data_IF_654906377227
#
_entry.id   IF_654906377227
#
_cell.length_a   1.000
_cell.length_b   1.000
_cell.length_c   1.000
_cell.angle_alpha   90.00
_cell.angle_beta   90.00
_cell.angle_gamma   90.00
#
_symmetry.space_group_name_H-M   'P 1'
#
loop_
_entity.id
_entity.type
_entity.pdbx_description
1 polymer ?
#
# COMPACT_ATOMS: atom_id res chain seq x y z
N UNK A 1 -5.14 19.66 -2.56
CA UNK A 1 -5.44 19.15 -4.06
C UNK A 1 -5.98 20.33 -4.83
N UNK A 2 -7.26 20.78 -4.55
CA UNK A 2 -8.67 21.12 -5.40
C UNK A 2 -8.14 22.77 -5.88
N UNK A 3 -7.27 23.33 -5.25
CA UNK A 3 -6.45 24.60 -5.57
C UNK A 3 -5.51 24.55 -7.06
N UNK A 4 -4.55 23.24 -6.65
CA UNK A 4 -3.99 23.05 -7.89
C UNK A 4 -4.57 22.75 -9.34
N UNK A 5 -5.81 21.50 -8.84
CA UNK A 5 -6.56 21.43 -9.89
C UNK A 5 -7.13 22.29 -10.82
N UNK A 6 -8.00 23.74 -10.20
CA UNK A 6 -8.27 24.56 -11.09
C UNK A 6 -7.51 25.79 -11.65
N UNK A 7 -5.57 25.53 -11.26
CA UNK A 7 -4.93 26.15 -11.50
C UNK A 7 -4.66 25.74 -13.16
N UNK A 8 -4.36 24.05 -12.80
CA UNK A 8 -4.28 23.15 -14.32
C UNK A 8 -5.66 23.49 -15.46
N UNK A 9 -6.39 23.11 -14.50
CA UNK A 9 -7.55 23.06 -15.52
C UNK A 9 -8.78 24.00 -15.20
N UNK A 10 -9.08 25.17 -15.48
CA UNK A 10 -9.97 26.20 -15.20
C UNK A 10 -11.44 25.63 -16.01
N UNK A 11 -12.36 25.65 -15.36
CA UNK A 11 -13.21 25.51 -15.71
C UNK A 11 -13.46 24.09 -15.63
N UNK A 12 -12.94 23.15 -14.51
CA UNK A 12 -13.13 22.03 -14.48
C UNK A 12 -14.08 22.15 -13.27
N UNK A 13 -15.34 21.13 -12.91
CA UNK A 13 -16.25 20.73 -11.86
C UNK A 13 -15.64 19.77 -10.96
N UNK A 14 -15.38 20.75 -9.75
CA UNK A 14 -15.22 19.64 -8.85
C UNK A 14 -16.13 18.84 -8.25
N UNK A 15 -15.76 17.82 -7.24
CA UNK A 15 -16.57 16.47 -6.73
C UNK A 15 -15.51 16.04 -5.52
N UNK A 16 -15.79 16.17 -4.38
CA UNK A 16 -15.40 16.02 -3.28
C UNK A 16 -15.61 14.20 -2.73
N UNK A 17 -14.99 13.17 -2.49
CA UNK A 17 -15.76 12.28 -1.78
C UNK A 17 -14.23 12.11 -0.35
N UNK A 18 -15.02 11.92 1.26
CA UNK A 18 -13.88 11.67 1.98
C UNK A 18 -12.98 9.89 1.73
N UNK A 19 -11.81 9.92 1.96
CA UNK A 19 -11.18 8.96 2.15
C UNK A 19 -10.81 8.73 3.45
N UNK A 20 -11.75 9.69 4.56
CA UNK A 20 -10.50 8.67 5.78
C UNK A 20 -11.86 8.02 6.96
N UNK A 21 -12.95 7.57 6.11
CA UNK A 21 -13.49 6.25 6.65
C UNK A 21 -13.42 5.24 6.58
N UNK A 22 -12.20 4.71 6.12
CA UNK A 22 -11.76 3.63 6.26
C UNK A 22 -11.73 3.34 4.47
N UNK A 23 -10.76 1.99 4.36
CA UNK A 23 -10.56 1.57 3.13
C UNK A 23 -11.68 1.40 2.17
N UNK A 24 -12.73 0.57 2.87
CA UNK A 24 -13.87 0.32 1.98
C UNK A 24 -14.75 1.51 1.76
N UNK A 25 -15.16 2.19 2.24
CA UNK A 25 -15.89 3.56 1.98
C UNK A 25 -14.88 4.39 1.11
N UNK A 26 -13.74 4.45 1.30
CA UNK A 26 -12.29 5.16 0.15
C UNK A 26 -12.98 4.49 -1.45
N UNK A 27 -12.87 2.67 -1.16
CA UNK A 27 -13.16 2.15 -2.41
C UNK A 27 -14.36 2.38 -3.27
N UNK A 28 -15.74 2.72 -2.25
CA UNK A 28 -16.69 3.20 -2.51
C UNK A 28 -17.17 4.75 -2.96
N UNK A 29 -16.21 5.29 -3.00
CA UNK A 29 -15.67 6.85 -3.05
C UNK A 29 -15.19 6.87 -4.29
N UNK A 30 -14.17 6.23 -4.47
CA UNK A 30 -13.74 6.05 -6.33
C UNK A 30 -14.92 5.90 -7.15
N UNK A 31 -15.56 4.82 -6.79
CA UNK A 31 -16.43 4.78 -7.68
C UNK A 31 -17.81 5.23 -7.75
N UNK A 32 -18.29 6.06 -6.14
CA UNK A 32 -19.42 7.06 -6.51
C UNK A 32 -19.07 8.18 -7.24
N UNK A 33 -17.91 8.54 -7.33
CA UNK A 33 -17.20 9.95 -7.98
C UNK A 33 -17.14 9.39 -9.88
N UNK A 34 -16.85 8.29 -9.97
CA UNK A 34 -16.99 8.09 -11.29
C UNK A 34 -18.48 7.81 -12.13
N UNK A 35 -19.00 7.30 -11.06
CA UNK A 35 -20.84 7.36 -11.02
C UNK A 35 -21.09 8.80 -11.21
N UNK A 36 -20.59 9.86 -10.70
CA UNK A 36 -21.32 11.29 -10.97
C UNK A 36 -20.45 11.82 -12.08
N UNK A 37 -19.85 11.46 -12.88
CA UNK A 37 -19.44 11.50 -14.12
C UNK A 37 -18.09 12.11 -14.19
N UNK A 38 -17.18 11.94 -13.06
CA UNK A 38 -15.90 12.07 -12.80
C UNK A 38 -15.14 11.60 -14.04
N UNK A 39 -13.85 12.15 -15.05
CA UNK A 39 -13.15 11.52 -16.08
C UNK A 39 -11.53 11.45 -15.23
N UNK A 40 -11.75 12.25 -14.22
CA UNK A 40 -10.26 12.03 -13.57
C UNK A 40 -10.81 11.97 -12.01
N UNK A 41 -9.67 11.13 -11.50
CA UNK A 41 -10.31 11.26 -10.01
C UNK A 41 -8.62 10.46 -9.45
N UNK A 42 -8.60 11.81 -8.66
CA UNK A 42 -7.29 12.16 -7.91
C UNK A 42 -7.45 11.75 -6.67
N UNK A 43 -6.03 11.36 -5.93
CA UNK A 43 -5.79 11.00 -4.15
C UNK A 43 -4.49 11.43 -3.76
N UNK A 44 -4.32 11.63 -2.51
CA UNK A 44 -3.05 11.90 -1.91
C UNK A 44 -2.97 10.95 -0.71
N UNK A 45 -3.90 9.43 -0.71
CA UNK A 45 -3.76 9.26 0.78
C UNK A 45 -3.68 7.65 0.88
N UNK A 46 -3.06 7.09 1.84
CA UNK A 46 -2.85 5.84 2.03
C UNK A 46 -3.19 5.05 3.29
N UNK A 47 -3.34 3.77 3.18
CA UNK A 47 -3.74 2.98 3.84
C UNK A 47 -2.45 1.90 4.18
N UNK A 48 -2.41 1.63 5.85
CA UNK A 48 -1.49 0.78 5.95
C UNK A 48 -1.50 -0.77 5.76
N UNK A 49 -3.40 -0.95 5.39
CA UNK A 49 -3.62 -2.62 5.58
C UNK A 49 -4.01 -2.68 4.16
N UNK A 50 -3.81 -1.97 2.93
CA UNK A 50 -3.76 -2.13 1.78
C UNK A 50 -3.03 -3.80 1.11
N UNK A 51 -3.99 -4.67 1.00
CA UNK A 51 -3.24 -5.68 0.46
C UNK A 51 -1.88 -5.63 -0.62
N UNK A 52 -0.81 -5.65 0.21
CA UNK A 52 0.74 -5.96 -0.60
C UNK A 52 0.87 -6.65 -1.37
N UNK A 53 0.07 -8.38 -1.48
CA UNK A 53 0.10 -9.43 -2.36
C UNK A 53 -0.99 -9.80 -3.23
N UNK A 54 -2.10 -9.19 -2.99
CA UNK A 54 -3.39 -9.44 -3.36
C UNK A 54 -4.33 -8.21 -3.68
N UNK A 55 -5.42 -8.70 -4.50
CA UNK A 55 -6.18 -7.11 -4.76
C UNK A 55 -6.97 -6.50 -3.59
N UNK A 56 -6.55 -5.65 -3.02
CA UNK A 56 -7.18 -5.19 -1.29
C UNK A 56 -9.21 -4.12 -2.48
N UNK A 57 -9.54 -3.30 -1.58
CA UNK A 57 -10.68 -3.13 -1.87
C UNK A 57 -10.23 -1.74 -2.74
N UNK A 58 -8.88 -0.78 -2.57
CA UNK A 58 -8.36 0.08 -3.45
C UNK A 58 -8.24 -0.08 -4.89
N UNK A 59 -7.95 -1.16 -4.65
CA UNK A 59 -7.16 -1.78 -5.96
C UNK A 59 -8.22 -1.91 -7.14
N UNK A 60 -9.11 -2.77 -6.43
CA UNK A 60 -10.55 -2.89 -7.59
C UNK A 60 -10.78 -1.82 -7.97
N UNK A 61 -11.23 -0.99 -6.82
CA UNK A 61 -12.08 0.40 -6.89
C UNK A 61 -11.36 1.00 -8.24
N UNK A 62 -9.78 1.36 -8.42
CA UNK A 62 -9.17 1.24 -9.61
C UNK A 62 -9.36 0.87 -10.93
N UNK A 63 -9.42 -0.74 -10.69
CA UNK A 63 -9.45 -1.34 -11.55
C UNK A 63 -10.80 -1.48 -12.67
N UNK A 64 -11.89 -0.83 -11.64
CA UNK A 64 -13.49 -0.74 -12.23
C UNK A 64 -13.58 0.62 -12.52
N UNK A 65 -13.04 1.59 -12.16
CA UNK A 65 -13.48 2.69 -12.82
C UNK A 65 -12.44 3.18 -14.04
N UNK A 66 -11.32 2.57 -13.98
CA UNK A 66 -10.47 2.83 -15.12
C UNK A 66 -11.05 1.61 -16.47
N UNK A 67 -11.77 0.44 -15.87
CA UNK A 67 -12.56 0.12 -16.49
C UNK A 67 -13.78 0.75 -17.57
N UNK A 68 -14.27 1.83 -16.93
CA UNK A 68 -15.24 2.37 -16.86
C UNK A 68 -14.84 4.00 -17.48
N UNK A 69 -13.41 4.07 -18.22
CA UNK A 69 -13.14 5.12 -18.57
C UNK A 69 -12.46 6.47 -18.12
N UNK A 70 -12.43 6.26 -16.58
CA UNK A 70 -11.97 7.44 -16.07
C UNK A 70 -10.31 6.92 -15.88
N UNK A 71 -9.42 8.04 -15.70
CA UNK A 71 -8.22 7.90 -15.71
C UNK A 71 -7.80 8.26 -14.06
N UNK A 72 -7.56 7.55 -13.11
CA UNK A 72 -6.72 7.37 -11.77
C UNK A 72 -5.45 7.97 -11.38
N UNK A 73 -5.56 8.70 -10.84
CA UNK A 73 -3.57 9.61 -10.41
C UNK A 73 -3.44 9.57 -8.89
N UNK A 74 -2.54 8.78 -8.17
CA UNK A 74 -2.23 8.65 -6.94
C UNK A 74 -1.13 9.26 -6.51
N UNK A 75 -1.06 9.81 -5.58
CA UNK A 75 0.40 10.22 -5.18
C UNK A 75 1.25 8.80 -4.69
N UNK A 76 2.49 8.86 -5.17
CA UNK A 76 3.20 7.98 -4.97
C UNK A 76 3.86 7.89 -3.43
N UNK A 77 3.81 8.52 -2.55
CA UNK A 77 3.80 9.05 -1.40
C UNK A 77 5.28 9.28 -1.23
N UNK A 78 5.68 9.55 0.17
CA UNK A 78 7.26 9.70 0.74
C UNK A 78 8.21 8.94 1.40
N UNK A 79 8.19 7.66 1.01
CA UNK A 79 8.94 6.35 1.82
C UNK A 79 9.48 5.61 1.22
N UNK A 80 10.26 6.14 0.00
CA UNK A 80 11.43 5.26 -0.40
C UNK A 80 12.98 4.79 0.82
N UNK A 81 12.95 3.86 0.42
CA UNK A 81 14.10 3.19 0.99
C UNK A 81 13.26 2.28 2.88
N UNK A 82 12.10 2.83 2.63
CA UNK A 82 11.30 2.51 4.06
C UNK A 82 10.32 1.33 4.08
N UNK A 83 10.81 0.12 3.36
CA UNK A 83 10.38 -1.10 3.01
C UNK A 83 11.51 -1.87 2.63
N UNK A 84 11.40 -2.99 3.30
CA UNK A 84 12.18 -4.54 2.71
C UNK A 84 11.51 -5.66 3.00
N UNK A 85 11.62 -6.46 2.06
CA UNK A 85 11.11 -8.01 1.60
C UNK A 85 11.76 -8.95 1.72
N UNK A 86 11.53 -10.53 1.90
CA UNK A 86 12.27 -11.19 2.17
C UNK A 86 11.47 -12.69 1.60
N UNK A 87 12.41 -13.61 1.35
CA UNK A 87 11.53 -14.82 1.27
C UNK A 87 12.12 -15.95 2.34
N UNK A 88 10.70 -16.14 3.05
CA UNK A 88 10.49 -16.93 4.41
C UNK A 88 10.85 -18.81 4.11
N UNK A 89 12.22 -19.14 3.75
CA UNK A 89 11.95 -20.23 3.02
C UNK A 89 12.33 -21.07 3.71
N UNK A 90 13.14 -21.08 5.31
CA UNK A 90 12.67 -21.71 6.70
C UNK A 90 12.23 -21.01 8.02
N UNK A 91 11.74 -21.57 8.20
CA UNK A 91 11.13 -21.19 9.67
C UNK A 91 11.71 -22.04 11.13
N UNK A 92 12.25 -21.20 11.89
CA UNK A 92 13.19 -22.18 12.57
C UNK A 92 12.57 -21.94 14.42
N UNK A 93 12.64 -23.13 14.62
CA UNK A 93 12.03 -23.24 16.00
C UNK A 93 13.51 -23.05 16.82
N UNK A 94 12.96 -21.89 17.51
CA UNK A 94 14.10 -21.51 18.46
C UNK A 94 13.83 -21.39 19.97
N UNK A 95 15.09 -22.24 20.61
CA UNK A 95 14.76 -23.14 21.98
C UNK A 95 14.93 -21.87 23.05
N UNK A 96 16.13 -20.84 22.80
CA UNK A 96 16.33 -19.55 23.54
C UNK A 96 15.32 -18.39 23.45
N UNK A 97 14.35 -18.78 22.43
CA UNK A 97 12.92 -17.80 22.62
C UNK A 97 11.66 -18.48 23.02
N UNK A 98 11.87 -19.85 23.67
CA UNK A 98 10.71 -20.45 23.91
C UNK A 98 9.98 -21.35 23.24
N UNK A 99 11.12 -21.87 22.22
CA UNK A 99 10.57 -23.33 21.34
C UNK A 99 9.56 -22.39 20.36
N UNK A 100 9.15 -21.06 20.25
CA UNK A 100 8.68 -20.05 19.07
C UNK A 100 9.23 -20.76 17.25
N UNK A 101 8.20 -20.37 16.34
CA UNK A 101 8.87 -20.45 15.02
C UNK A 101 8.99 -19.10 14.60
N UNK A 102 10.63 -18.92 14.50
CA UNK A 102 10.74 -17.63 13.98
C UNK A 102 11.37 -17.41 12.30
N UNK A 103 11.07 -16.30 11.62
CA UNK A 103 11.64 -15.84 10.80
C UNK A 103 13.40 -15.96 10.97
N UNK A 104 14.27 -16.44 9.90
CA UNK A 104 15.64 -16.13 10.39
C UNK A 104 16.13 -15.01 9.46
N UNK A 105 16.77 -13.79 9.53
CA UNK A 105 17.61 -12.99 9.10
C UNK A 105 19.11 -13.10 8.90
N UNK A 106 19.41 -14.23 7.87
CA UNK A 106 20.54 -14.87 7.46
C UNK A 106 20.74 -15.95 8.97
N UNK A 107 21.61 -16.36 9.48
CA UNK A 107 21.77 -17.03 10.85
C UNK A 107 21.18 -16.45 12.47
N UNK A 108 20.54 -15.24 12.57
CA UNK A 108 19.53 -14.58 13.84
C UNK A 108 18.10 -15.45 13.17
N UNK A 109 17.25 -15.52 14.39
CA UNK A 109 16.24 -15.18 14.49
C UNK A 109 15.41 -13.88 14.70
N UNK A 110 16.30 -12.49 14.97
CA UNK A 110 15.70 -11.63 14.50
C UNK A 110 16.50 -10.00 14.12
N UNK A 111 15.77 -9.24 13.43
CA UNK A 111 16.50 -8.35 12.66
C UNK A 111 16.68 -7.04 13.89
N UNK A 112 18.00 -6.81 13.72
CA UNK A 112 18.96 -5.65 14.62
C UNK A 112 18.54 -4.11 13.69
N UNK A 113 17.58 -3.08 14.76
CA UNK A 113 16.99 -2.20 14.27
C UNK A 113 17.67 -1.08 15.11
N UNK A 114 17.98 0.03 14.63
CA UNK A 114 17.79 1.58 15.51
C UNK A 114 16.71 2.22 15.04
N UNK A 115 16.03 3.19 16.21
CA UNK A 115 15.01 3.70 16.23
C UNK A 115 14.51 5.09 16.87
N UNK A 116 15.02 6.14 15.50
CA UNK A 116 15.02 7.12 16.38
C UNK A 116 13.92 8.20 17.04
N UNK A 117 12.11 7.46 16.60
CA UNK A 117 11.40 8.48 16.54
C UNK A 117 9.94 7.46 16.22
N UNK A 118 8.67 8.10 16.77
CA UNK A 118 7.22 6.74 16.87
C UNK A 118 7.64 6.53 15.06
N UNK A 119 7.57 5.19 15.08
CA UNK A 119 7.59 3.91 13.88
C UNK A 119 6.10 3.03 13.57
N UNK A 120 5.52 2.98 12.92
CA UNK A 120 4.30 2.21 12.40
C UNK A 120 5.18 1.40 11.58
N UNK A 121 5.21 0.28 12.42
CA UNK A 121 5.54 -0.81 10.64
C UNK A 121 4.56 -1.84 10.96
N UNK A 122 3.79 -2.32 9.22
CA UNK A 122 3.11 -2.86 8.81
C UNK A 122 3.76 -3.73 8.23
N UNK A 123 3.81 -5.11 8.63
CA UNK A 123 3.75 -6.48 8.05
C UNK A 123 2.76 -7.24 7.12
N UNK A 124 3.35 -7.43 5.84
CA UNK A 124 2.43 -8.28 4.64
C UNK A 124 3.20 -9.82 4.58
N UNK A 125 2.10 -10.05 4.49
CA UNK A 125 2.87 -11.67 3.78
C UNK A 125 2.21 -12.34 2.60
N UNK A 126 2.57 -13.32 1.81
CA UNK A 126 2.06 -13.19 0.19
C UNK A 126 0.49 -14.71 0.32
N UNK A 127 -0.29 -14.25 1.62
CA UNK A 127 -1.80 -14.98 1.43
C UNK A 127 -2.72 -13.52 1.24
N UNK A 128 -3.91 -14.08 0.64
CA UNK A 128 -5.20 -13.35 0.57
C UNK A 128 -6.12 -12.94 1.85
N UNK A 129 -6.66 -11.20 2.41
CA UNK A 129 -7.40 -11.23 2.80
C UNK A 129 -8.67 -11.73 2.48
N UNK A 130 -9.51 -12.22 4.10
CA UNK A 130 -10.59 -12.31 3.75
C UNK A 130 -11.66 -11.20 3.19
N UNK A 131 -11.33 -10.16 3.83
CA UNK A 131 -12.53 -9.09 3.58
C UNK A 131 -12.49 -8.37 1.95
N UNK A 132 -10.90 -8.65 1.61
CA UNK A 132 -10.65 -8.14 -0.01
C UNK A 132 -11.53 -9.13 -0.92
N UNK A 133 -11.48 -10.30 -0.66
CA UNK A 133 -11.86 -11.75 -1.51
C UNK A 133 -13.52 -11.71 -1.20
N UNK A 134 -14.09 -11.18 -0.64
CA UNK A 134 -16.12 -11.59 -0.69
C UNK A 134 -16.13 -12.82 0.39
N UNK A 135 -14.51 -12.59 1.23
CA UNK A 135 -15.00 -14.22 1.70
C UNK A 135 -14.77 -15.35 1.40
N UNK A 136 -14.42 -15.35 -0.19
CA UNK A 136 -14.16 -16.58 -0.77
C UNK A 136 -12.35 -17.34 -0.78
N UNK A 137 -11.77 -16.62 -0.09
CA UNK A 137 -10.06 -16.98 0.53
C UNK A 137 -9.03 -15.86 1.86
N UNK A 138 -9.01 -16.47 2.93
CA UNK A 138 -8.58 -16.21 3.87
C UNK A 138 -6.98 -16.19 3.68
N UNK A 139 -6.14 -16.10 4.78
CA UNK A 139 -4.84 -15.90 6.15
C UNK A 139 -4.82 -17.97 5.82
N UNK A 140 -3.84 -18.17 5.46
CA UNK A 140 -3.86 -19.63 5.93
C UNK A 140 -2.96 -19.56 7.08
N UNK A 141 -1.81 -18.93 7.05
CA UNK A 141 -0.71 -18.54 7.84
C UNK A 141 -1.60 -17.42 9.40
N UNK A 142 -0.87 -17.77 10.33
CA UNK A 142 -1.14 -16.54 11.29
C UNK A 142 0.41 -16.22 11.99
N UNK A 143 1.07 -14.98 11.91
CA UNK A 143 2.02 -14.69 11.91
C UNK A 143 1.61 -13.55 12.99
N UNK A 144 2.67 -12.88 13.88
CA UNK A 144 3.02 -12.16 15.17
C UNK A 144 4.25 -11.22 14.63
N UNK A 145 4.25 -9.96 14.68
CA UNK A 145 5.39 -9.51 14.73
C UNK A 145 5.78 -8.70 16.37
N UNK A 146 6.89 -8.65 16.99
CA UNK A 146 7.82 -8.11 17.73
C UNK A 146 8.24 -7.59 17.88
N UNK A 147 8.11 -6.20 18.42
CA UNK A 147 9.92 -5.75 18.70
C UNK A 147 10.81 -5.61 20.75
N UNK A 148 11.55 -5.62 20.62
CA UNK A 148 12.08 -6.21 21.99
C UNK A 148 13.47 -4.99 22.08
N UNK A 149 13.93 -5.12 23.40
CA UNK A 149 15.26 -4.59 23.03
C UNK A 149 16.07 -5.74 24.27
N UNK A 150 16.13 -6.67 24.17
CA UNK A 150 17.23 -7.77 23.89
C UNK A 150 16.48 -9.04 22.70
N UNK A 151 17.75 -9.62 22.53
CA UNK A 151 17.74 -10.61 21.59
C UNK A 151 16.53 -11.67 21.94
N UNK A 152 15.90 -11.46 23.22
CA UNK A 152 15.19 -12.65 24.11
C UNK A 152 13.93 -12.14 24.04
N UNK A 153 12.87 -13.15 23.23
CA UNK A 153 11.37 -12.82 22.66
C UNK A 153 10.90 -13.24 24.18
N UNK A 154 10.53 -12.29 25.09
CA UNK A 154 9.70 -12.77 26.17
C UNK A 154 8.85 -11.68 26.31
N UNK A 155 7.96 -12.04 27.87
CA UNK A 155 7.00 -11.21 28.06
C UNK A 155 7.35 -9.30 28.42
N UNK A 156 7.84 -9.11 27.90
CA UNK A 156 8.88 -7.78 28.19
C UNK A 156 9.19 -6.92 26.45
N UNK A 157 8.58 -8.24 25.55
CA UNK A 157 8.81 -7.58 24.60
C UNK A 157 7.39 -6.77 23.78
N UNK A 158 6.70 -5.90 24.47
CA UNK A 158 6.13 -5.39 24.48
C UNK A 158 6.25 -3.70 23.79
N UNK A 159 7.26 -3.30 22.99
CA UNK A 159 7.55 -2.01 22.38
C UNK A 159 6.67 -1.46 21.49
N UNK A 160 5.68 -2.07 20.78
CA UNK A 160 4.53 -1.80 20.38
C UNK A 160 3.42 -2.70 20.91
N UNK A 161 2.11 -2.12 20.11
CA UNK A 161 1.20 -3.58 20.60
C UNK A 161 1.04 -4.28 18.91
N UNK A 162 0.92 -5.28 19.07
CA UNK A 162 0.80 -6.11 18.01
C UNK A 162 -1.17 -6.22 17.96
N UNK A 163 -1.74 -5.62 16.83
CA UNK A 163 -3.53 -5.60 16.58
C UNK A 163 -3.53 -6.98 15.96
N UNK A 164 -3.49 -7.54 17.05
CA UNK A 164 -4.34 -9.45 16.79
C UNK A 164 -5.35 -9.22 16.22
N UNK A 165 -4.74 -9.77 14.38
CA UNK A 165 -5.87 -9.37 13.30
C UNK A 165 -7.08 -10.54 13.35
N UNK A 166 -7.03 -11.07 14.29
CA UNK A 166 -7.39 -12.43 14.50
C UNK A 166 -8.04 -12.73 15.96
N UNK A 167 -8.34 -12.03 16.65
CA UNK A 167 -9.27 -11.81 17.83
C UNK A 167 -10.31 -10.75 17.98
N UNK A 168 -10.01 -9.93 17.01
CA UNK A 168 -11.02 -8.70 16.96
C UNK A 168 -12.22 -8.90 16.08
N UNK A 169 -13.31 -8.97 16.70
CA UNK A 169 -14.84 -8.79 16.42
C UNK A 169 -15.21 -8.00 15.13
N UNK A 170 -14.47 -7.12 15.06
CA UNK A 170 -14.40 -6.42 13.69
C UNK A 170 -13.46 -6.50 12.53
N UNK A 171 -12.78 -7.26 12.57
CA UNK A 171 -11.73 -7.94 11.75
C UNK A 171 -11.43 -9.44 11.65
N UNK A 172 -12.80 -9.77 11.88
CA UNK A 172 -13.08 -11.88 11.59
C UNK A 172 -12.83 -11.81 9.90
N UNK A 173 -11.52 -12.46 10.06
CA UNK A 173 -11.52 -13.62 8.98
C UNK A 173 -10.30 -14.16 8.53
N UNK A 174 -8.83 -13.79 9.26
CA UNK A 174 -7.60 -14.08 8.36
C UNK A 174 -7.58 -12.81 7.76
N UNK A 175 -6.40 -12.23 7.58
CA UNK A 175 -5.42 -10.54 6.87
C UNK A 175 -4.77 -11.05 6.65
N UNK A 176 -3.35 -11.04 5.76
CA UNK A 176 -2.74 -10.78 5.74
C UNK A 176 -1.67 -9.95 5.65
N UNK A 177 -1.95 -9.01 6.98
CA UNK A 177 -0.94 -7.89 7.53
C UNK A 177 -1.07 -8.30 8.95
N UNK A 178 -0.19 -7.71 9.62
CA UNK A 178 -0.23 -7.53 10.97
C UNK A 178 0.70 -5.26 11.22
N UNK A 179 0.08 -5.12 12.23
CA UNK A 179 0.87 -3.90 12.86
C UNK A 179 1.84 -4.07 14.26
N UNK A 180 2.59 -3.02 14.20
CA UNK A 180 3.10 -2.46 15.32
C UNK A 180 3.56 -0.75 15.64
N UNK A 181 2.88 -0.44 16.21
CA UNK A 181 3.06 1.55 16.76
C UNK A 181 3.42 1.13 17.82
N UNK A 182 5.19 1.85 17.32
CA UNK A 182 6.46 2.48 18.54
C UNK A 182 6.44 3.36 18.79
N UNK A 183 5.44 3.56 20.30
CA UNK A 183 5.66 5.21 20.96
C UNK A 183 6.68 5.45 21.65
N UNK A 184 8.29 5.52 21.06
CA UNK A 184 9.31 6.34 22.43
C UNK A 184 8.59 6.98 23.49
N UNK A 185 7.88 8.19 23.18
CA UNK A 185 7.70 8.91 24.57
C UNK A 185 6.86 8.15 25.38
N UNK A 186 6.26 7.49 25.21
CA UNK A 186 5.17 6.73 25.98
C UNK A 186 5.43 6.05 27.18
N UNK A 187 6.88 5.12 26.40
CA UNK A 187 7.03 4.01 27.27
C UNK A 187 8.62 4.76 27.28
N UNK A 188 9.14 4.75 29.19
CA UNK A 188 10.57 5.74 29.55
C UNK A 188 11.47 3.99 29.35
N UNK A 189 11.35 2.79 29.09
CA UNK A 189 12.06 2.03 28.70
C UNK A 189 12.58 1.90 27.68
N UNK A 190 12.02 2.54 26.14
CA UNK A 190 12.12 3.41 24.93
C UNK A 190 13.09 4.49 24.90
N UNK A 191 14.21 4.91 24.14
CA UNK A 191 14.75 5.28 23.97
C UNK A 191 15.52 5.71 22.32
N UNK A 192 15.34 6.98 21.83
CA UNK A 192 15.77 7.78 20.36
C UNK A 192 17.16 7.01 19.92
N UNK A 193 17.18 6.54 18.96
CA UNK A 193 18.47 5.95 18.52
C UNK A 193 19.31 4.83 19.56
N UNK A 194 18.50 4.68 20.25
CA UNK A 194 18.50 2.85 20.85
C UNK A 194 18.48 1.47 19.64
N UNK A 195 19.16 0.69 20.18
CA UNK A 195 18.99 -0.52 19.38
C UNK A 195 17.74 -1.27 20.07
N UNK A 196 17.14 -2.01 18.87
CA UNK A 196 15.78 -2.66 19.12
C UNK A 196 15.89 -3.96 18.18
N UNK A 197 15.48 -5.21 18.32
CA UNK A 197 15.19 -6.59 18.03
C UNK A 197 14.09 -6.54 17.37
N UNK A 198 13.48 -7.03 16.32
CA UNK A 198 12.40 -7.18 15.30
C UNK A 198 12.00 -8.50 15.40
N UNK A 199 11.29 -9.48 15.81
CA UNK A 199 10.94 -10.53 15.50
C UNK A 199 9.64 -10.83 14.59
N UNK A 200 9.44 -11.75 13.80
CA UNK A 200 8.60 -12.49 12.97
C UNK A 200 8.38 -13.63 13.43
N UNK A 201 6.90 -14.30 13.59
CA UNK A 201 7.15 -15.59 14.94
C UNK A 201 5.89 -15.78 13.52
N UNK A 202 5.76 -17.00 13.08
CA UNK A 202 4.96 -18.26 12.59
C UNK A 202 3.89 -18.75 13.52
N UNK A 203 3.20 -18.51 14.27
CA UNK A 203 2.22 -18.98 15.12
C UNK A 203 1.78 -20.50 14.97
N UNK A 204 1.17 -20.26 13.75
CA UNK A 204 -0.01 -21.36 12.96
C UNK A 204 0.25 -21.50 11.33
N UNK A 205 0.30 -22.18 10.90
CA UNK A 205 0.11 -22.40 9.22
C UNK A 205 -1.15 -23.73 8.56
N UNK A 206 -1.89 -23.11 7.71
CA UNK A 206 -2.22 -24.44 7.16
C UNK A 206 -1.31 -24.60 5.89
N UNK A 207 -0.40 -23.75 5.26
CA UNK A 207 0.59 -24.27 4.17
C UNK A 207 2.04 -25.46 4.90
N UNK A 208 2.32 -26.29 3.74
CA UNK A 208 3.16 -26.80 4.16
C UNK A 208 4.49 -25.61 4.07
N UNK A 209 5.22 -26.41 5.15
CA UNK A 209 6.40 -25.56 5.75
C UNK A 209 7.54 -25.56 4.82
N UNK A 210 7.68 -26.13 3.81
CA UNK A 210 8.34 -26.18 2.55
C UNK A 210 8.13 -24.81 1.70
N UNK A 211 6.98 -24.26 1.85
CA UNK A 211 6.28 -23.29 0.94
C UNK A 211 7.59 -22.04 1.37
N UNK A 212 7.89 -21.55 -0.15
CA UNK A 212 8.49 -20.02 0.47
C UNK A 212 7.66 -18.91 0.55
N UNK A 213 7.42 -18.37 1.78
CA UNK A 213 6.59 -17.37 1.39
C UNK A 213 6.93 -15.79 1.65
N UNK A 214 6.64 -15.43 0.62
CA UNK A 214 7.20 -13.38 0.74
C UNK A 214 7.04 -13.12 1.91
N UNK A 215 7.02 -11.97 2.31
CA UNK A 215 7.21 -11.16 3.73
C UNK A 215 7.81 -9.69 3.34
N UNK A 216 6.76 -8.73 3.61
CA UNK A 216 7.36 -7.78 3.35
C UNK A 216 7.17 -7.01 4.39
N UNK A 217 7.74 -5.94 4.81
CA UNK A 217 7.99 -5.28 6.18
C UNK A 217 8.03 -3.60 5.60
N UNK A 218 7.34 -2.73 5.84
CA UNK A 218 7.17 -1.64 5.45
C UNK A 218 7.24 -0.47 6.93
N UNK A 219 7.39 0.84 6.91
CA UNK A 219 7.50 1.53 7.69
C UNK A 219 6.85 2.73 7.11
N UNK A 220 5.70 3.02 7.93
CA UNK A 220 5.08 4.44 7.31
C UNK A 220 5.46 6.08 8.07
N UNK A 221 5.84 5.68 9.37
CA UNK A 221 6.33 6.59 10.16
C UNK A 221 7.77 6.79 10.76
N UNK A 222 8.35 7.90 11.19
CA UNK A 222 10.04 7.96 12.15
C UNK A 222 10.91 7.75 11.00
N UNK A 223 12.02 7.22 11.76
CA UNK A 223 13.29 7.12 11.06
C UNK A 223 13.94 5.71 11.83
N UNK A 224 14.31 4.39 10.72
CA UNK A 224 14.30 3.53 11.07
C UNK A 224 15.75 2.92 10.74
N UNK A 225 16.85 2.19 11.14
CA UNK A 225 17.94 2.12 9.98
C UNK A 225 18.06 0.49 10.86
N UNK A 226 18.36 -0.18 9.50
CA UNK A 226 18.96 -2.05 9.75
C UNK A 226 20.48 -2.02 9.87
N UNK A 227 20.90 -2.02 11.29
CA UNK A 227 22.32 -2.23 11.23
C UNK A 227 23.18 -3.78 11.22
N UNK A 228 22.06 -4.87 10.96
CA UNK A 228 22.57 -5.89 10.75
C UNK A 228 22.28 -6.26 9.60
N UNK A 229 24.17 -6.94 9.08
CA UNK A 229 24.56 -7.50 7.68
C UNK A 229 24.35 -8.66 7.48
N UNK A 230 24.57 -9.32 6.45
CA UNK A 230 23.92 -10.56 6.19
C UNK A 230 22.29 -10.96 6.35
N UNK A 231 21.72 -10.39 6.11
CA UNK A 231 20.13 -10.88 6.41
C UNK A 231 19.13 -11.51 5.73
N UNK A 232 19.83 -11.41 4.06
CA UNK A 232 18.96 -11.53 3.31
C UNK A 232 17.96 -10.73 2.84
N UNK A 233 17.68 -9.71 3.16
CA UNK A 233 16.44 -8.68 3.02
C UNK A 233 16.93 -7.93 1.62
N UNK A 234 15.93 -8.14 0.71
CA UNK A 234 15.86 -6.76 -0.44
C UNK A 234 15.51 -5.75 0.41
N UNK A 235 16.06 -5.07 0.20
CA UNK A 235 16.10 -3.08 0.68
C UNK A 235 16.01 -2.13 -0.12
N UNK A 236 15.34 -3.08 -1.26
CA UNK A 236 14.96 -1.99 -2.26
C UNK A 236 14.01 -2.20 -2.48
N UNK A 237 12.55 -3.10 -1.54
CA UNK A 237 11.12 -3.27 -1.96
C UNK A 237 10.55 -2.20 -2.52
N UNK A 238 9.64 -2.70 -3.06
CA UNK A 238 8.15 -1.26 -3.58
C UNK A 238 8.00 -1.00 -2.50
N UNK A 239 7.54 0.50 -2.29
CA UNK A 239 7.34 1.60 -1.81
C UNK A 239 6.08 2.21 -2.24
N UNK A 240 5.72 2.92 -3.37
CA UNK A 240 4.41 2.80 -3.79
C UNK A 240 3.03 1.78 -3.11
N UNK A 241 2.08 2.12 -2.87
CA UNK A 241 0.88 1.60 -1.69
C UNK A 241 0.57 0.77 -3.01
N UNK A 242 0.08 -0.28 -2.37
CA UNK A 242 -1.30 -1.67 -3.89
C UNK A 242 -1.76 -0.69 -4.97
N UNK A 243 -2.94 0.29 -4.20
CA UNK A 243 -3.47 0.84 -5.31
C UNK A 243 -3.26 1.39 -6.48
N UNK A 244 -2.19 2.42 -5.87
CA UNK A 244 -1.60 3.57 -6.64
C UNK A 244 0.12 2.78 -7.52
N UNK A 245 0.55 1.32 -7.23
CA UNK A 245 1.13 0.33 -8.22
C UNK A 245 -0.02 -0.28 -8.78
N UNK A 246 -1.21 0.17 -8.65
CA UNK A 246 -2.10 -0.85 -9.84
C UNK A 246 -2.05 -0.47 -11.07
N UNK A 247 -2.07 -1.67 -12.35
CA UNK A 247 -2.03 -1.35 -13.29
C UNK A 247 -3.21 -0.23 -14.17
N UNK A 248 -4.44 0.19 -13.51
CA UNK A 248 -5.44 1.29 -13.66
C UNK A 248 -4.40 2.61 -13.04
N UNK A 249 -3.45 3.01 -12.17
CA UNK A 249 -3.57 3.95 -11.90
C UNK A 249 -2.22 4.77 -12.53
N UNK A 250 -2.25 6.21 -12.13
CA UNK A 250 -0.82 6.69 -12.35
C UNK A 250 -0.36 7.29 -11.32
N UNK A 251 0.88 6.63 -11.19
CA UNK A 251 1.58 6.71 -9.35
C UNK A 251 2.36 8.49 -9.81
N UNK A 252 1.93 9.42 -9.16
CA UNK A 252 2.64 10.88 -9.22
C UNK A 252 3.60 10.79 -8.10
N UNK A 253 4.86 11.14 -8.15
CA UNK A 253 5.85 10.95 -7.52
C UNK A 253 6.07 12.65 -7.05
N UNK A 254 6.60 12.96 -6.06
CA UNK A 254 7.21 14.77 -5.62
C UNK A 254 8.18 15.21 -6.43
N UNK A 255 8.24 16.59 -6.75
CA UNK A 255 9.19 17.28 -7.41
C UNK A 255 9.50 18.67 -6.77
N UNK A 256 10.41 19.29 -6.52
CA UNK A 256 10.96 20.60 -5.79
C UNK A 256 10.17 21.64 -7.26
N UNK A 257 9.23 22.93 -6.99
CA UNK A 257 8.93 23.32 -8.03
C UNK A 257 9.89 24.20 -8.74
N UNK A 258 11.32 23.94 -7.84
CA UNK A 258 12.50 24.57 -8.59
C UNK A 258 12.94 23.55 -9.58
N UNK A 259 12.82 22.38 -9.83
CA UNK A 259 13.15 21.54 -10.58
C UNK A 259 11.99 20.93 -11.64
N UNK A 260 11.31 21.72 -12.15
CA UNK A 260 10.46 21.36 -13.14
C UNK A 260 10.63 21.79 -14.14
N UNK A 261 9.43 21.94 -15.39
CA UNK A 261 10.10 22.75 -16.93
C UNK A 261 9.96 24.11 -16.42
N UNK A 262 9.33 24.55 -15.75
CA UNK A 262 8.91 26.19 -15.22
C UNK A 262 9.94 26.48 -15.05
N UNK A 263 11.11 26.14 -14.58
CA UNK A 263 12.26 26.59 -13.84
C UNK A 263 13.66 25.85 -14.89
N UNK A 264 13.25 25.64 -15.75
CA UNK A 264 14.45 24.94 -17.04
C UNK A 264 14.98 23.61 -16.72
N UNK A 265 13.87 22.99 -16.03
CA UNK A 265 14.59 21.06 -15.55
C UNK A 265 13.46 20.31 -16.41
N UNK A 266 13.65 19.66 -17.35
CA UNK A 266 12.58 18.91 -18.10
C UNK A 266 13.52 17.78 -18.75
N UNK A 267 12.76 16.58 -18.04
CA UNK A 267 11.76 16.10 -17.61
C UNK A 267 11.91 16.96 -15.91
N UNK A 268 10.70 16.94 -15.04
CA UNK A 268 10.66 16.92 -14.03
C UNK A 268 11.65 16.68 -13.04
N UNK A 269 12.82 16.86 -12.10
CA UNK A 269 13.44 15.89 -11.27
C UNK A 269 12.80 15.51 -10.03
N UNK A 270 12.35 13.69 -10.08
CA UNK A 270 11.85 13.30 -9.03
C UNK A 270 12.63 13.73 -7.70
N UNK A 271 11.62 13.50 -6.61
CA UNK A 271 12.37 13.75 -5.04
C UNK A 271 12.64 12.32 -5.04
N UNK A 272 14.19 12.11 -4.23
CA UNK A 272 14.72 10.95 -3.55
C UNK A 272 13.72 10.25 -2.61
N UNK A 273 13.04 10.59 -2.02
CA UNK A 273 11.98 10.35 -0.74
C UNK A 273 10.94 9.51 -1.99
N UNK A 274 10.67 10.26 -2.84
CA UNK A 274 9.20 9.66 -3.50
C UNK A 274 9.33 8.17 -3.59
N UNK A 275 8.12 7.65 -3.19
CA UNK A 275 7.91 5.95 -3.31
C UNK A 275 8.57 5.07 -4.96
N UNK A 276 8.36 4.29 -5.14
CA UNK A 276 8.87 3.39 -6.21
C UNK A 276 8.48 2.08 -6.51
N UNK A 277 7.96 1.74 -7.33
CA UNK A 277 7.54 0.22 -7.06
C UNK A 277 7.76 -0.26 -8.28
N UNK A 278 7.41 -1.80 -8.37
CA UNK A 278 7.27 -2.38 -9.28
C UNK A 278 5.99 -3.25 -9.30
N UNK A 279 5.36 -3.60 -10.86
CA UNK A 279 3.91 -4.40 -10.53
C UNK A 279 4.21 -5.96 -10.82
N UNK A 280 3.76 -6.54 -9.49
CA UNK A 280 4.72 -7.74 -9.31
C UNK A 280 3.78 -9.17 -10.39
N UNK A 281 2.78 -8.44 -10.75
CA UNK A 281 1.37 -9.33 -11.83
C UNK A 281 1.18 -9.10 -13.13
N UNK A 282 2.74 -8.10 -13.85
CA UNK A 282 2.95 -8.00 -15.30
C UNK A 282 3.34 -9.29 -15.31
N UNK A 283 2.79 -10.17 -16.57
CA UNK A 283 3.74 -11.17 -17.37
C UNK A 283 4.46 -10.07 -17.90
N UNK A 284 5.57 -10.98 -17.92
CA UNK A 284 6.55 -10.50 -19.32
C UNK A 284 6.29 -10.45 -20.35
N UNK A 285 5.78 -10.23 -21.33
CA UNK A 285 5.14 -9.96 -22.85
C UNK A 285 5.89 -9.04 -23.14
N UNK A 286 7.04 -8.82 -23.18
CA UNK A 286 8.04 -8.82 -24.32
C UNK A 286 7.75 -8.70 -25.32
N UNK A 287 7.22 -8.04 -26.50
CA UNK A 287 7.40 -7.60 -27.83
C UNK A 287 6.66 -6.07 -28.17
N UNK A 288 7.70 -5.26 -28.51
CA UNK A 288 6.71 -3.96 -28.74
C UNK A 288 5.81 -4.00 -30.11
N UNK A 289 5.61 -4.54 -30.61
CA UNK A 289 4.55 -4.84 -31.46
C UNK A 289 2.66 -4.76 -30.93
N UNK A 290 3.01 -5.05 -30.04
CA UNK A 290 1.30 -5.75 -29.09
C UNK A 290 1.04 -3.72 -28.68
N UNK A 291 1.57 -2.81 -28.31
CA UNK A 291 1.69 -2.03 -28.00
C UNK A 291 1.10 -1.03 -29.35
N UNK A 292 1.64 -1.13 -30.57
CA UNK A 292 1.37 -0.64 -31.81
C UNK A 292 -0.02 -0.52 -32.25
N UNK A 293 -0.63 -2.46 -31.78
CA UNK A 293 -1.83 -2.69 -31.96
C UNK A 293 -2.93 -2.53 -31.11
N UNK A 294 -2.36 -2.03 -29.83
CA UNK A 294 -3.50 -1.45 -28.90
C UNK A 294 -3.63 0.29 -29.56
N UNK A 295 -2.39 0.65 -30.15
CA UNK A 295 -2.76 2.60 -30.65
C UNK A 295 -3.51 2.31 -31.26
N UNK A 296 -3.65 1.27 -32.39
CA UNK A 296 -4.07 1.23 -33.75
C UNK A 296 -5.91 0.77 -33.66
N UNK A 297 -5.84 0.33 -32.33
CA UNK A 297 -7.06 -0.33 -31.75
C UNK A 297 -8.17 0.77 -30.95
N UNK A 298 -7.28 1.44 -30.20
CA UNK A 298 -8.08 2.61 -29.46
C UNK A 298 -7.77 3.53 -30.28
N UNK A 299 -7.40 4.46 -31.49
CA UNK A 299 -7.40 5.32 -32.72
C UNK A 299 -9.32 4.94 -33.40
N UNK A 300 -9.79 3.52 -33.58
CA UNK A 300 -10.50 3.16 -34.30
C UNK A 300 -12.06 3.50 -32.81
N UNK A 301 -11.51 3.01 -31.92
CA UNK A 301 -12.79 3.13 -30.75
C UNK A 301 -13.06 4.59 -30.84
N UNK A 302 -11.71 5.59 -30.99
CA UNK A 302 -11.96 6.98 -31.15
C UNK A 302 -12.95 7.16 -32.00
N UNK A 303 -12.91 6.77 -33.50
CA UNK A 303 -13.45 6.51 -34.69
C UNK A 303 -14.56 6.41 -34.27
N UNK A 304 -15.26 5.70 -34.01
CA UNK A 304 -16.48 5.28 -33.74
C UNK A 304 -17.42 5.81 -32.58
N UNK A 305 -16.63 5.98 -31.59
CA UNK A 305 -17.59 6.99 -30.72
C UNK A 305 -17.90 8.14 -30.99
N UNK A 306 -17.47 8.80 -32.04
CA UNK A 306 -18.11 10.22 -32.28
C UNK A 306 -19.06 9.93 -33.22
N UNK A 307 -19.97 8.85 -33.37
CA UNK A 307 -20.93 8.59 -34.10
C UNK A 307 -22.09 8.68 -33.40
N UNK A 308 -22.57 8.38 -32.68
CA UNK A 308 -23.40 8.46 -31.58
C UNK A 308 -23.46 9.47 -30.35
N UNK A 309 -24.96 10.32 -30.11
CA UNK A 309 -25.64 11.14 -29.33
C UNK A 309 -26.55 11.00 -29.30
N UNK A 310 -27.41 10.59 -28.56
CA UNK A 310 -29.13 11.23 -28.27
C UNK A 310 -29.54 10.06 -27.11
N UNK A 311 -30.37 11.34 -25.88
CA UNK A 311 -30.91 10.84 -25.39
C UNK A 311 -30.97 10.41 -23.45
N UNK A 312 -31.15 10.52 -22.47
CA UNK A 312 -32.32 11.41 -22.03
C UNK A 312 -32.93 9.85 -20.81
N UNK A 313 -33.48 10.02 -19.33
CA UNK A 313 -33.07 11.02 -18.37
C UNK A 313 -33.13 10.72 -16.93
N UNK A 314 -32.83 11.09 -15.52
CA UNK A 314 -32.41 10.53 -14.36
C UNK A 314 -34.03 11.05 -13.76
N UNK A 315 -34.24 10.46 -12.12
CA UNK A 315 -33.07 10.56 -11.34
C UNK A 315 -33.79 9.95 -9.82
N UNK A 316 -33.15 9.32 -8.63
CA UNK A 316 -33.90 9.68 -7.24
C UNK A 316 -33.25 8.53 -6.66
N UNK A 317 -32.79 8.02 -5.49
CA UNK A 317 -31.92 8.82 -4.49
C UNK A 317 -31.72 8.22 -2.97
N UNK A 318 -30.56 8.75 -2.59
CA UNK A 318 -30.26 8.75 -1.41
C UNK A 318 -29.21 9.56 -0.99
N UNK A 319 -29.32 10.02 0.55
CA UNK A 319 -27.85 11.09 1.19
C UNK A 319 -27.05 9.89 2.10
N UNK A 320 -25.87 9.86 2.22
CA UNK A 320 -25.10 11.44 2.38
C UNK A 320 -23.52 10.60 2.02
N UNK A 321 -22.62 11.25 1.28
CA UNK A 321 -22.02 12.67 1.51
C UNK A 321 -21.51 12.51 0.14
N UNK A 322 -21.82 13.37 -1.41
CA UNK A 322 -21.32 13.78 -2.33
C UNK A 322 -21.62 15.22 -2.86
N UNK A 323 -20.82 16.16 -2.36
CA UNK A 323 -21.43 17.57 -2.56
C UNK A 323 -20.52 17.67 -3.84
N UNK A 324 -21.34 18.01 -4.78
CA UNK A 324 -20.31 19.35 -6.13
C UNK A 324 -19.57 20.53 -5.40
N UNK A 325 -18.01 20.15 -5.60
CA UNK A 325 -17.41 21.26 -4.40
C UNK A 325 -17.18 22.32 -5.19
N UNK A 326 -17.78 22.83 -6.20
CA UNK A 326 -17.81 23.77 -6.92
C UNK A 326 -17.40 23.87 -9.04
N UNK A 327 -17.27 24.80 -9.61
CA UNK A 327 -16.74 24.71 -10.90
C UNK A 327 -15.14 25.80 -10.27
N UNK A 328 -14.01 25.35 -10.97
CA UNK A 328 -12.69 26.31 -10.90
C UNK A 328 -12.97 27.63 -11.70
N UNK A 329 -12.74 28.64 -10.58
CA UNK A 329 -12.87 29.89 -11.80
C UNK A 329 -11.28 30.21 -12.19
#
# INVERSE_FOLDING_TARGET
MAELICFVAPGAKLYFYTAFDGEADFASGIVKLKDAGCQIIVDDIAYYAEAEYSKGYLTQAVEIVRAAGAVYIGAAGNWQGSAFEVEAAAWKVDSSNGNRRLLTFGTETSLELKIISRTIFALHWDEPSFAYTNGSAAALSDINIFLCTTRTLNAACKAGENKDNNGDATIKGGAAVEFLDLQLKDNPALSSGATYYLFVELVDTKRPLTDVMRIKMRTWAGSVSITQTGTGLNMNAPTLTPHVNSAGALAVGAAAYRLTPGYGTNPAQIEPFSSSGHVADTLLLHTPLLLLLLLLLLLLLLLLLQARWRRVLPPTSSRLAMAPAGTCN
#
